data_IF_927856876823
#
_entry.id   IF_927856876823
#
_cell.length_a   1.000
_cell.length_b   1.000
_cell.length_c   1.000
_cell.angle_alpha   90.00
_cell.angle_beta   90.00
_cell.angle_gamma   90.00
#
_symmetry.space_group_name_H-M   'P 1'
#
loop_
_entity.id
_entity.type
_entity.pdbx_description
1 polymer ?
#
# COMPACT_ATOMS: atom_id res chain seq x y z
N UNK A 1 -29.24 -13.68 -35.72
CA UNK A 1 -27.70 -13.10 -35.46
C UNK A 1 -28.01 -11.74 -34.36
N UNK A 2 -28.32 -10.56 -34.96
CA UNK A 2 -28.84 -9.31 -34.31
C UNK A 2 -28.88 -9.79 -32.56
N UNK A 3 -29.50 -10.12 -32.17
CA UNK A 3 -29.69 -9.95 -30.69
C UNK A 3 -28.74 -10.31 -29.80
N UNK A 4 -28.25 -11.91 -30.02
CA UNK A 4 -26.60 -12.11 -29.37
C UNK A 4 -25.71 -11.05 -29.40
N UNK A 5 -25.55 -10.32 -30.64
CA UNK A 5 -24.48 -9.21 -30.75
C UNK A 5 -24.95 -7.96 -29.77
N UNK A 6 -26.27 -7.59 -29.37
CA UNK A 6 -26.89 -6.46 -28.28
C UNK A 6 -26.65 -6.98 -27.68
N UNK A 7 -27.14 -8.34 -26.76
CA UNK A 7 -26.54 -8.86 -25.64
C UNK A 7 -25.29 -8.94 -25.16
N UNK A 8 -24.32 -9.14 -25.80
CA UNK A 8 -22.90 -9.09 -25.33
C UNK A 8 -22.29 -7.70 -25.80
N UNK A 9 -22.75 -6.85 -26.62
CA UNK A 9 -22.14 -5.31 -26.56
C UNK A 9 -22.53 -4.34 -25.02
N UNK A 10 -24.64 -5.28 -24.65
CA UNK A 10 -24.67 -5.08 -23.42
C UNK A 10 -23.83 -5.38 -22.05
N UNK A 11 -23.79 -6.88 -22.49
CA UNK A 11 -23.01 -7.26 -20.95
C UNK A 11 -20.93 -6.22 -20.83
N UNK A 12 -20.73 -5.99 -22.28
CA UNK A 12 -19.15 -5.36 -22.39
C UNK A 12 -19.28 -3.68 -21.89
N UNK A 13 -20.96 -3.26 -22.01
CA UNK A 13 -21.09 -1.73 -21.49
C UNK A 13 -20.97 -1.74 -20.06
N UNK A 14 -22.18 -2.48 -19.45
CA UNK A 14 -21.80 -3.26 -18.49
C UNK A 14 -20.79 -2.97 -17.67
N UNK A 15 -20.29 -4.30 -17.98
CA UNK A 15 -19.25 -4.28 -17.62
C UNK A 15 -17.91 -3.13 -17.40
N UNK A 16 -17.97 -2.72 -18.57
CA UNK A 16 -16.99 -1.28 -18.36
C UNK A 16 -17.60 -0.19 -17.61
N UNK A 17 -18.69 0.07 -17.61
CA UNK A 17 -19.53 1.00 -16.05
C UNK A 17 -19.13 0.28 -15.08
N UNK A 18 -19.56 -0.66 -15.16
CA UNK A 18 -19.21 -1.46 -13.53
C UNK A 18 -17.51 -1.84 -13.06
N UNK A 19 -16.90 -1.40 -14.22
CA UNK A 19 -15.19 -1.72 -13.85
C UNK A 19 -14.65 -0.03 -13.58
N UNK A 20 -15.19 0.77 -13.84
CA UNK A 20 -14.36 2.18 -13.92
C UNK A 20 -15.81 2.28 -12.45
N UNK A 21 -16.69 2.26 -11.68
CA UNK A 21 -17.40 2.39 -10.64
C UNK A 21 -16.19 1.44 -9.71
N UNK A 22 -16.03 0.65 -10.06
CA UNK A 22 -15.39 -0.20 -9.35
C UNK A 22 -14.07 -0.03 -8.71
N UNK A 23 -13.13 1.11 -9.54
CA UNK A 23 -11.50 1.53 -9.48
C UNK A 23 -12.13 2.60 -9.26
N UNK A 24 -12.93 3.55 -9.25
CA UNK A 24 -13.57 4.86 -8.76
C UNK A 24 -13.89 4.05 -7.01
N UNK A 25 -14.33 3.15 -6.60
CA UNK A 25 -14.89 2.89 -5.55
C UNK A 25 -13.23 2.40 -4.32
N UNK A 26 -12.84 1.77 -5.44
CA UNK A 26 -11.26 1.20 -4.70
C UNK A 26 -10.61 2.46 -4.05
N UNK A 27 -10.19 3.60 -4.89
CA UNK A 27 -9.32 4.33 -4.55
C UNK A 27 -10.01 5.21 -3.64
N UNK A 28 -11.39 5.19 -3.89
CA UNK A 28 -12.06 6.22 -2.72
C UNK A 28 -11.85 5.48 -1.29
N UNK A 29 -12.16 4.21 -0.96
CA UNK A 29 -11.38 3.27 0.08
C UNK A 29 -10.16 3.49 0.63
N UNK A 30 -9.08 3.43 -0.16
CA UNK A 30 -8.11 3.77 0.25
C UNK A 30 -7.66 5.38 0.67
N UNK A 31 -8.83 6.36 0.03
CA UNK A 31 -8.74 8.20 0.19
C UNK A 31 -9.52 7.86 1.56
N UNK A 32 -10.74 7.14 2.40
CA UNK A 32 -11.16 7.16 3.15
C UNK A 32 -10.47 6.49 4.65
N UNK A 33 -9.58 5.56 4.43
CA UNK A 33 -8.27 5.42 5.13
C UNK A 33 -7.43 6.22 5.38
N UNK A 34 -6.98 6.94 4.19
CA UNK A 34 -6.07 8.18 4.65
C UNK A 34 -6.60 9.36 5.36
N UNK A 35 -7.77 9.51 4.92
CA UNK A 35 -8.80 10.36 5.83
C UNK A 35 -8.65 10.35 7.25
N UNK A 36 -9.36 8.67 7.36
CA UNK A 36 -9.06 8.80 8.61
C UNK A 36 -8.30 8.79 9.50
N UNK A 37 -7.01 8.33 8.86
CA UNK A 37 -5.85 8.53 9.66
C UNK A 37 -4.99 10.07 9.85
N UNK A 38 -5.59 11.44 9.38
CA UNK A 38 -5.43 12.49 9.47
C UNK A 38 -4.46 12.44 8.57
N UNK A 39 -4.28 11.87 7.50
CA UNK A 39 -3.00 11.75 6.47
C UNK A 39 -3.82 12.20 4.90
N UNK A 40 -4.64 12.57 5.18
CA UNK A 40 -5.51 13.23 3.56
C UNK A 40 -6.31 14.79 4.09
N UNK A 41 -6.43 15.06 3.36
CA UNK A 41 -7.84 16.54 2.63
C UNK A 41 -8.61 16.14 2.78
N UNK A 42 -9.43 16.80 3.07
CA UNK A 42 -11.28 16.93 2.83
C UNK A 42 -11.37 17.32 1.54
N UNK A 43 -12.68 16.43 1.05
CA UNK A 43 -12.98 17.20 -0.09
C UNK A 43 -13.21 18.23 -0.44
N UNK A 44 -13.01 19.48 -1.55
CA UNK A 44 -13.08 20.51 -1.30
C UNK A 44 -14.81 20.87 -0.92
N UNK A 45 -15.65 20.38 -1.71
CA UNK A 45 -16.97 20.61 -0.83
C UNK A 45 -17.58 20.51 0.51
N UNK A 46 -17.01 19.98 1.14
CA UNK A 46 -16.98 19.99 2.43
C UNK A 46 -16.84 21.41 3.12
N UNK A 47 -17.70 22.30 3.92
CA UNK A 47 -17.90 23.03 5.07
C UNK A 47 -16.63 23.72 5.52
N UNK A 48 -16.48 24.72 5.91
CA UNK A 48 -14.67 25.47 5.77
C UNK A 48 -14.75 25.30 7.51
N UNK A 49 -15.90 25.41 8.53
CA UNK A 49 -15.63 24.44 9.33
C UNK A 49 -15.19 23.44 9.93
N UNK A 50 -15.71 22.46 8.86
CA UNK A 50 -14.89 20.79 8.99
C UNK A 50 -13.56 20.54 8.45
N UNK A 51 -13.08 21.67 7.70
CA UNK A 51 -11.95 21.89 6.96
C UNK A 51 -10.74 22.18 8.21
N UNK A 52 -11.15 23.02 9.30
CA UNK A 52 -10.36 23.78 10.25
C UNK A 52 -10.12 22.44 11.62
N UNK A 53 -11.28 21.81 11.62
CA UNK A 53 -11.22 20.78 12.60
C UNK A 53 -10.15 19.48 12.26
N UNK A 54 -10.62 19.27 10.90
CA UNK A 54 -9.55 18.51 10.29
C UNK A 54 -7.96 18.48 10.36
N UNK A 55 -8.12 19.83 9.95
CA UNK A 55 -6.04 20.35 10.31
C UNK A 55 -5.71 20.05 11.70
N UNK A 56 -6.81 20.59 12.49
CA UNK A 56 -6.41 20.30 14.18
C UNK A 56 -6.32 19.18 14.82
N UNK A 57 -6.92 18.42 14.05
CA UNK A 57 -6.93 16.62 14.16
C UNK A 57 -5.64 16.34 13.51
N UNK A 58 -5.09 16.83 12.16
CA UNK A 58 -4.18 16.15 11.60
C UNK A 58 -2.72 16.59 12.36
N UNK A 59 -2.99 17.83 12.82
CA UNK A 59 -2.17 18.07 14.04
C UNK A 59 -1.26 17.70 15.24
N UNK A 60 -2.91 16.97 16.10
CA UNK A 60 -3.06 16.52 17.13
C UNK A 60 -2.09 14.77 16.93
N UNK A 61 -2.50 14.45 15.86
CA UNK A 61 -1.93 13.23 15.58
C UNK A 61 -0.75 13.08 15.39
N UNK A 62 0.23 14.07 14.35
CA UNK A 62 1.38 14.31 14.29
C UNK A 62 2.30 14.51 15.59
N UNK A 63 1.75 15.34 16.43
CA UNK A 63 1.83 16.04 17.53
C UNK A 63 2.27 14.48 18.70
N UNK A 64 1.33 14.09 18.29
CA UNK A 64 1.19 12.94 19.50
C UNK A 64 1.81 11.35 18.76
N UNK A 65 2.39 11.37 17.74
CA UNK A 65 3.05 10.53 16.98
C UNK A 65 4.91 10.91 17.75
N UNK A 66 4.71 12.07 17.68
CA UNK A 66 6.35 12.55 17.93
C UNK A 66 6.32 12.50 19.10
N UNK A 67 5.80 12.76 19.97
CA UNK A 67 5.63 12.57 21.34
C UNK A 67 6.09 10.85 22.22
N UNK A 68 4.99 10.21 21.13
CA UNK A 68 5.83 8.45 21.20
C UNK A 68 6.81 8.17 21.05
N UNK A 69 7.45 8.41 19.37
CA UNK A 69 9.03 9.03 19.40
C UNK A 69 9.64 9.04 20.20
N UNK A 70 9.99 10.09 20.87
CA UNK A 70 10.61 10.76 21.89
C UNK A 70 10.63 9.99 23.01
N UNK A 71 9.55 9.19 23.41
CA UNK A 71 9.22 8.13 24.43
C UNK A 71 10.30 7.30 24.51
N UNK A 72 9.59 6.99 23.54
CA UNK A 72 10.80 5.29 22.89
C UNK A 72 12.34 5.88 23.13
N UNK A 73 12.71 6.57 22.05
CA UNK A 73 13.74 7.65 22.13
C UNK A 73 14.74 7.14 23.49
N UNK A 74 13.69 8.00 24.62
CA UNK A 74 14.32 8.14 26.09
C UNK A 74 14.34 6.91 26.62
N UNK A 75 13.44 6.02 26.36
CA UNK A 75 13.35 4.56 26.95
C UNK A 75 14.67 3.95 25.88
N UNK A 76 15.28 3.47 24.89
CA UNK A 76 16.50 3.21 24.68
C UNK A 76 17.73 3.84 25.12
N UNK A 77 17.32 5.18 25.69
CA UNK A 77 19.07 5.69 25.98
C UNK A 77 19.05 5.25 27.48
N UNK A 78 17.83 5.04 28.40
CA UNK A 78 18.09 4.96 29.85
C UNK A 78 18.49 3.50 29.71
N UNK A 79 17.74 2.67 28.95
CA UNK A 79 18.00 0.79 28.82
C UNK A 79 18.71 0.50 28.12
N UNK A 80 19.77 1.27 27.45
CA UNK A 80 20.73 0.93 26.80
C UNK A 80 21.93 -0.18 26.96
N UNK A 81 21.96 -0.61 28.18
CA UNK A 81 23.07 -1.22 28.78
C UNK A 81 22.23 -2.69 28.99
N UNK A 82 20.72 -3.05 28.95
CA UNK A 82 20.02 -3.99 28.52
C UNK A 82 19.98 -4.25 26.78
N UNK A 83 20.69 -5.50 26.19
CA UNK A 83 20.61 -5.81 25.22
C UNK A 83 19.49 -6.15 24.64
N UNK A 84 18.90 -6.47 25.11
CA UNK A 84 17.08 -7.02 25.39
C UNK A 84 16.36 -6.34 25.08
N UNK A 85 16.02 -5.50 25.44
CA UNK A 85 14.94 -4.31 26.01
C UNK A 85 15.60 -3.25 24.96
N UNK A 86 16.90 -3.02 24.65
CA UNK A 86 17.36 -2.14 23.31
C UNK A 86 16.92 -2.54 22.27
N UNK A 87 16.99 -3.83 21.87
CA UNK A 87 16.45 -4.27 21.04
C UNK A 87 15.02 -3.83 20.52
N UNK A 88 14.52 -4.45 21.76
CA UNK A 88 12.96 -4.61 21.70
C UNK A 88 12.52 -3.27 21.16
N UNK A 89 12.91 -2.23 22.16
CA UNK A 89 12.01 -0.53 21.97
C UNK A 89 12.60 -0.37 20.96
N UNK A 90 13.99 -0.81 20.25
CA UNK A 90 14.74 -0.06 19.25
C UNK A 90 13.87 -0.60 17.80
N UNK A 91 13.51 -1.76 17.52
CA UNK A 91 12.21 -2.45 16.51
C UNK A 91 11.20 -1.29 16.59
N UNK A 92 10.32 -1.06 17.86
CA UNK A 92 9.32 -0.16 17.89
C UNK A 92 9.89 1.26 17.40
N UNK A 93 10.43 1.73 18.02
CA UNK A 93 11.39 3.34 17.51
C UNK A 93 11.73 2.94 15.65
N UNK A 94 12.36 2.21 15.07
CA UNK A 94 12.40 1.99 13.84
C UNK A 94 11.85 1.74 12.69
N UNK A 95 10.06 1.33 13.83
CA UNK A 95 8.56 1.13 12.93
C UNK A 95 8.45 2.73 13.14
N UNK A 96 8.24 2.96 13.93
CA UNK A 96 7.48 4.37 14.22
C UNK A 96 8.32 5.55 13.32
N UNK A 97 9.63 5.36 13.57
CA UNK A 97 10.40 6.33 12.41
C UNK A 97 10.00 6.27 10.67
N UNK A 98 9.59 5.49 10.23
CA UNK A 98 9.17 4.80 8.72
C UNK A 98 7.90 5.68 8.58
N UNK A 99 7.20 5.79 9.54
CA UNK A 99 5.81 6.16 9.18
C UNK A 99 5.58 7.70 9.69
N UNK A 100 6.79 8.10 10.24
CA UNK A 100 6.49 9.21 10.56
C UNK A 100 7.21 9.86 9.46
N UNK A 101 8.34 9.68 8.75
CA UNK A 101 8.75 10.05 7.25
C UNK A 101 8.00 9.89 6.38
N UNK A 102 7.29 8.49 5.84
CA UNK A 102 6.15 8.17 4.84
C UNK A 102 5.33 9.27 5.33
N UNK A 103 4.72 9.41 6.12
CA UNK A 103 3.78 10.39 6.48
C UNK A 103 3.74 11.90 6.01
N UNK A 104 5.27 12.61 6.61
CA UNK A 104 5.99 13.50 6.08
C UNK A 104 6.18 13.47 4.75
N UNK A 105 6.68 12.71 3.97
CA UNK A 105 6.24 12.44 2.27
C UNK A 105 5.02 12.49 1.78
N UNK A 106 4.09 11.66 2.29
CA UNK A 106 2.46 11.71 2.04
C UNK A 106 1.97 13.25 1.93
N UNK A 107 2.24 13.84 2.92
CA UNK A 107 1.80 15.50 3.01
C UNK A 107 2.70 16.17 1.96
N UNK A 108 4.22 16.41 1.93
CA UNK A 108 4.63 17.48 0.96
C UNK A 108 4.12 16.81 -0.09
N UNK A 109 4.35 15.93 -0.37
CA UNK A 109 4.04 15.52 -2.13
C UNK A 109 2.90 15.27 -2.47
N UNK A 110 1.77 15.61 -1.35
CA UNK A 110 0.35 15.53 -1.83
C UNK A 110 -0.32 15.76 -3.08
N UNK A 111 -0.16 17.57 -3.66
CA UNK A 111 -0.32 17.68 -4.78
C UNK A 111 -0.23 16.47 -6.03
N UNK A 112 1.12 16.04 -5.91
CA UNK A 112 1.66 15.36 -6.74
C UNK A 112 1.06 13.97 -6.96
N UNK A 113 1.12 13.60 -5.71
CA UNK A 113 -0.31 12.10 -5.60
C UNK A 113 -1.57 12.26 -6.56
N UNK A 114 -2.20 13.41 -5.98
CA UNK A 114 -3.45 13.09 -6.45
C UNK A 114 -3.31 13.61 -7.63
N UNK A 115 -2.25 14.44 -8.75
CA UNK A 115 -2.17 14.47 -9.97
C UNK A 115 -1.85 13.31 -10.87
N UNK A 116 -0.95 12.41 -9.76
CA UNK A 116 -0.65 11.47 -10.52
C UNK A 116 -1.79 10.15 -10.60
N UNK A 117 -2.50 9.93 -9.70
CA UNK A 117 -3.84 8.91 -8.93
C UNK A 117 -4.59 9.66 -10.65
N UNK A 118 -4.87 11.01 -11.19
CA UNK A 118 -5.30 11.27 -11.88
C UNK A 118 -4.82 10.84 -13.35
N UNK A 119 -3.27 10.69 -13.68
CA UNK A 119 -3.02 10.69 -15.07
C UNK A 119 -2.60 8.97 -15.06
N UNK A 120 -3.15 8.18 -14.00
CA UNK A 120 -3.22 6.47 -14.19
C UNK A 120 -4.09 6.14 -14.43
N UNK A 121 -5.39 6.86 -13.71
CA UNK A 121 -6.83 6.90 -14.04
C UNK A 121 -7.12 7.43 -15.91
N UNK A 122 -6.46 8.56 -16.09
CA UNK A 122 -6.40 8.87 -17.06
C UNK A 122 -6.16 8.04 -18.72
N UNK A 123 -5.14 7.67 -18.18
CA UNK A 123 -4.35 6.45 -18.99
C UNK A 123 -5.17 4.92 -18.86
N UNK A 124 -5.34 4.73 -18.22
CA UNK A 124 -6.99 3.39 -17.55
C UNK A 124 -7.93 3.20 -18.37
N UNK A 125 -8.80 4.72 -18.61
CA UNK A 125 -9.65 5.46 -19.47
C UNK A 125 -9.62 4.79 -21.07
N UNK A 126 -8.55 5.28 -21.51
CA UNK A 126 -7.76 5.45 -23.03
C UNK A 126 -7.63 4.48 -23.00
N UNK A 127 -6.81 2.93 -22.43
CA UNK A 127 -6.74 1.21 -22.69
C UNK A 127 -7.92 1.32 -22.78
N UNK A 128 -9.20 1.20 -21.55
CA UNK A 128 -10.04 0.48 -21.69
C UNK A 128 -11.46 0.85 -22.61
N UNK A 129 -11.25 1.64 -23.57
CA UNK A 129 -12.16 2.31 -24.38
C UNK A 129 -11.99 0.87 -25.50
N UNK A 130 -10.30 0.88 -25.77
CA UNK A 130 -10.23 0.32 -27.31
C UNK A 130 -9.78 -1.40 -26.45
N UNK A 131 -10.44 -1.75 -25.54
CA UNK A 131 -10.26 -3.16 -25.10
C UNK A 131 -10.50 -4.52 -25.84
N UNK A 132 -10.22 -5.54 -26.62
CA UNK A 132 -10.54 -7.19 -26.57
C UNK A 132 -11.38 -7.86 -25.51
N UNK A 133 -11.64 -8.81 -25.24
CA UNK A 133 -12.36 -9.80 -23.89
C UNK A 133 -10.99 -10.33 -23.41
N UNK A 134 -9.73 -10.55 -23.97
CA UNK A 134 -8.48 -10.67 -23.66
C UNK A 134 -7.77 -9.98 -21.86
N UNK A 135 -8.13 -8.30 -22.67
CA UNK A 135 -7.44 -7.79 -21.97
C UNK A 135 -8.20 -7.20 -20.74
N UNK A 136 -9.61 -7.59 -20.99
CA UNK A 136 -10.85 -7.84 -19.44
C UNK A 136 -10.32 -8.74 -18.46
N UNK A 137 -9.63 -10.02 -19.38
CA UNK A 137 -9.89 -10.69 -18.10
C UNK A 137 -8.42 -10.40 -17.76
N UNK A 138 -7.06 -10.10 -18.39
CA UNK A 138 -6.10 -9.17 -17.34
C UNK A 138 -6.43 -8.41 -16.30
N UNK A 139 -7.26 -7.29 -16.82
CA UNK A 139 -7.73 -6.41 -16.05
C UNK A 139 -8.47 -7.23 -14.72
N UNK A 140 -9.41 -8.28 -14.94
CA UNK A 140 -9.97 -9.00 -13.80
C UNK A 140 -8.88 -10.18 -12.63
N UNK A 141 -7.95 -9.98 -13.16
CA UNK A 141 -6.43 -11.00 -12.47
C UNK A 141 -6.06 -9.75 -11.82
N UNK A 142 -5.48 -8.67 -12.44
CA UNK A 142 -4.83 -7.27 -11.84
C UNK A 142 -5.58 -6.96 -10.58
N UNK A 143 -7.40 -6.68 -10.94
CA UNK A 143 -8.00 -6.74 -9.65
C UNK A 143 -7.80 -7.33 -8.84
N UNK A 144 -8.28 -8.57 -9.29
CA UNK A 144 -8.43 -9.68 -7.96
C UNK A 144 -7.20 -9.89 -7.19
N UNK A 145 -5.76 -9.37 -7.74
CA UNK A 145 -4.74 -9.88 -7.17
C UNK A 145 -4.60 -8.88 -6.37
N UNK A 146 -4.78 -7.30 -6.56
CA UNK A 146 -5.07 -6.42 -6.14
C UNK A 146 -5.82 -6.20 -4.48
N UNK A 147 -6.79 -6.64 -4.81
CA UNK A 147 -7.96 -6.89 -3.43
C UNK A 147 -7.45 -8.20 -2.75
N UNK A 148 -7.09 -9.22 -3.13
CA UNK A 148 -6.62 -10.03 -2.15
C UNK A 148 -5.40 -9.56 -1.08
N UNK A 149 -4.34 -8.92 -1.98
CA UNK A 149 -3.14 -8.26 -1.59
C UNK A 149 -3.45 -7.02 -0.53
N UNK A 150 -4.53 -6.52 -0.83
CA UNK A 150 -4.84 -4.86 0.25
C UNK A 150 -5.97 -6.27 1.69
N UNK A 151 -6.74 -7.19 1.39
CA UNK A 151 -7.36 -7.45 2.20
C UNK A 151 -6.32 -8.37 3.26
N UNK A 152 -5.59 -9.01 2.43
CA UNK A 152 -4.75 -9.93 3.54
C UNK A 152 -3.57 -9.10 4.21
N UNK A 153 -3.17 -7.65 4.05
CA UNK A 153 -2.69 -7.05 4.51
C UNK A 153 -3.28 -5.95 5.93
N UNK A 154 -4.79 -5.58 4.98
CA UNK A 154 -5.46 -5.44 6.23
C UNK A 154 -6.09 -6.32 7.31
N UNK A 155 -6.44 -7.34 7.01
CA UNK A 155 -6.22 -8.10 8.02
C UNK A 155 -5.19 -8.80 8.97
N UNK A 156 -4.24 -8.57 8.50
CA UNK A 156 -2.91 -9.17 9.25
C UNK A 156 -2.63 -7.71 10.28
N UNK A 157 -2.83 -6.45 9.53
CA UNK A 157 -2.71 -5.19 10.47
C UNK A 157 -3.92 -5.30 11.59
N UNK A 158 -4.92 -6.10 11.14
CA UNK A 158 -6.27 -5.70 12.74
C UNK A 158 -5.72 -7.15 13.49
N UNK A 159 -5.41 -7.77 13.13
CA UNK A 159 -4.84 -9.26 14.05
C UNK A 159 -4.04 -9.02 14.93
N UNK A 160 -3.09 -7.93 14.05
CA UNK A 160 -1.96 -7.47 14.93
C UNK A 160 -2.15 -6.30 16.12
N UNK A 161 -2.96 -5.55 15.84
CA UNK A 161 -3.54 -4.37 16.68
C UNK A 161 -4.50 -5.29 18.23
N UNK A 162 -5.17 -6.16 17.67
CA UNK A 162 -5.58 -6.66 18.26
C UNK A 162 -4.71 -7.86 19.36
N UNK A 163 -3.81 -8.16 18.51
CA UNK A 163 -2.48 -9.18 19.71
C UNK A 163 -2.10 -7.98 20.54
N UNK A 164 -1.48 -7.28 20.02
CA UNK A 164 -0.69 -6.11 21.07
C UNK A 164 -1.57 -5.86 22.13
N UNK A 165 -3.00 -4.96 22.04
CA UNK A 165 -3.94 -4.74 22.84
C UNK A 165 -4.53 -5.74 23.79
N UNK A 166 -5.21 -6.79 23.64
CA UNK A 166 -5.35 -7.85 24.14
C UNK A 166 -4.64 -9.15 24.55
N UNK A 167 -3.77 -9.57 24.03
CA UNK A 167 -2.56 -10.97 24.51
C UNK A 167 -1.22 -11.13 24.63
N UNK A 168 -0.53 -9.63 24.99
CA UNK A 168 0.06 -9.32 26.00
C UNK A 168 0.07 -9.23 27.25
N UNK A 169 0.81 -10.32 28.10
CA UNK A 169 0.56 -10.47 29.63
C UNK A 169 0.84 -8.98 29.96
N UNK A 170 -0.13 -8.61 30.95
CA UNK A 170 0.58 -7.19 31.54
C UNK A 170 0.42 -7.94 33.14
N UNK A 171 2.24 -8.23 33.17
CA UNK A 171 2.42 -7.67 34.72
C UNK A 171 1.92 -6.67 35.45
N UNK A 172 1.23 -6.59 36.47
CA UNK A 172 0.71 -5.47 37.21
C UNK A 172 1.06 -4.45 37.03
N UNK A 173 0.61 -3.46 36.30
CA UNK A 173 0.92 -2.16 35.98
C UNK A 173 1.93 -1.66 34.54
N UNK A 174 2.34 -2.94 33.75
CA UNK A 174 2.89 -2.75 32.69
C UNK A 174 1.95 -2.08 31.68
N UNK A 175 1.86 -1.27 30.83
CA UNK A 175 1.57 -0.45 29.49
C UNK A 175 1.98 -1.89 28.08
N UNK A 176 1.22 -2.00 27.05
CA UNK A 176 1.37 -2.65 25.99
C UNK A 176 2.84 -2.74 25.10
N UNK A 177 3.03 -1.49 24.87
CA UNK A 177 4.35 -1.11 24.43
C UNK A 177 4.83 -0.27 25.46
N UNK A 178 6.02 -0.71 25.59
CA UNK A 178 7.03 0.04 26.74
C UNK A 178 7.55 1.18 26.38
N UNK A 179 7.38 2.41 26.64
CA UNK A 179 7.96 3.69 26.38
C UNK A 179 7.81 4.48 27.99
N UNK A 180 9.13 5.39 27.59
CA UNK A 180 9.45 6.46 28.60
C UNK A 180 8.21 7.78 29.34
N UNK A 181 7.66 7.22 30.11
CA UNK A 181 6.72 8.74 30.33
C UNK A 181 7.13 9.57 31.66
N UNK A 182 6.95 10.86 31.60
CA UNK A 182 7.98 11.92 32.43
C UNK A 182 6.74 12.10 34.01
N UNK A 183 5.80 11.00 34.09
CA UNK A 183 5.31 10.82 35.17
C UNK A 183 4.90 9.54 35.68
N UNK A 184 4.55 8.80 36.72
CA UNK A 184 4.08 7.45 37.23
C UNK A 184 3.07 7.29 36.79
N UNK A 185 3.30 5.61 35.50
CA UNK A 185 2.57 5.49 35.12
C UNK A 185 1.65 3.46 35.69
N UNK A 186 2.25 3.66 36.81
CA UNK A 186 1.93 2.18 37.65
C UNK A 186 0.52 3.21 38.54
N UNK A 187 -0.09 4.45 38.68
CA UNK A 187 -1.13 4.79 39.50
C UNK A 187 -1.93 4.86 38.33
N UNK A 188 -3.02 4.07 39.15
CA UNK A 188 -4.34 4.58 38.77
C UNK A 188 -4.79 5.99 39.18
N UNK A 189 -5.56 6.83 38.39
CA UNK A 189 -5.96 6.99 36.73
C UNK A 189 -5.09 6.61 35.69
N UNK A 190 -3.98 7.44 35.81
CA UNK A 190 -3.27 7.59 34.87
C UNK A 190 -2.50 6.40 34.28
N UNK A 191 -2.64 5.53 34.69
CA UNK A 191 -2.31 4.12 33.89
C UNK A 191 -3.52 3.77 32.75
N UNK A 192 -4.77 4.14 32.95
CA UNK A 192 -5.99 4.14 31.95
C UNK A 192 -5.76 5.01 31.10
N UNK A 193 -5.44 6.05 31.20
CA UNK A 193 -5.67 7.44 30.23
C UNK A 193 -4.37 7.06 29.46
N UNK A 194 -3.23 6.78 29.77
CA UNK A 194 -2.22 6.48 28.93
C UNK A 194 -2.56 4.92 27.88
N UNK A 195 -2.72 4.45 28.96
CA UNK A 195 -3.47 2.67 27.97
C UNK A 195 -4.28 3.14 26.56
N UNK A 196 -5.31 3.91 26.88
CA UNK A 196 -6.12 4.60 25.94
C UNK A 196 -5.72 5.45 24.99
N UNK A 197 -4.69 6.25 25.45
CA UNK A 197 -4.92 7.32 24.13
C UNK A 197 -2.77 6.07 23.30
N UNK A 198 -2.38 5.57 24.43
CA UNK A 198 -1.69 4.87 23.60
C UNK A 198 -2.05 3.71 22.26
N UNK A 199 -3.03 2.93 23.25
CA UNK A 199 -3.78 2.32 22.31
C UNK A 199 -4.96 2.87 20.72
N UNK A 200 -5.04 4.00 20.71
CA UNK A 200 -5.45 5.22 19.90
C UNK A 200 -4.34 4.92 18.82
N UNK A 201 -3.53 6.00 19.42
CA UNK A 201 -2.01 6.23 18.69
C UNK A 201 -1.70 5.10 17.57
N UNK A 202 -1.62 3.86 18.35
CA UNK A 202 -1.11 2.17 17.48
C UNK A 202 -1.97 2.25 16.72
N UNK A 203 -3.72 2.49 16.68
CA UNK A 203 -4.39 2.31 15.67
C UNK A 203 -4.30 2.85 14.66
N UNK A 204 -4.69 4.45 15.59
CA UNK A 204 -4.37 5.64 13.85
C UNK A 204 -3.12 5.54 13.32
N UNK A 205 -2.01 5.22 13.91
CA UNK A 205 -0.33 4.84 12.98
C UNK A 205 -0.62 3.57 11.98
N UNK A 206 -1.79 2.71 12.61
CA UNK A 206 -1.55 1.13 11.57
C UNK A 206 -2.46 1.78 10.50
N UNK A 207 -3.50 2.41 10.18
CA UNK A 207 -4.60 2.90 9.38
C UNK A 207 -3.66 3.60 8.67
N UNK A 208 -2.57 4.82 9.00
CA UNK A 208 -2.11 4.90 8.54
C UNK A 208 -1.00 4.55 7.21
N UNK A 209 -0.53 3.09 8.25
CA UNK A 209 0.57 2.39 7.27
C UNK A 209 -0.05 1.77 6.11
N UNK A 210 -1.38 1.23 6.43
CA UNK A 210 -2.25 0.37 5.73
C UNK A 210 -2.50 1.25 4.13
N UNK A 211 -2.81 2.42 4.81
CA UNK A 211 -3.56 3.53 3.60
C UNK A 211 -2.50 3.98 2.91
N UNK A 212 -1.42 4.38 3.50
CA UNK A 212 -0.29 4.83 2.42
C UNK A 212 0.66 4.09 1.64
N UNK A 213 0.84 2.62 2.10
CA UNK A 213 1.02 1.44 1.38
C UNK A 213 0.45 0.89 0.69
N UNK A 214 -0.84 0.54 0.84
CA UNK A 214 -2.12 0.25 -0.05
C UNK A 214 -2.27 1.37 -1.46
N UNK A 215 -1.94 2.67 -1.26
CA UNK A 215 -1.67 3.40 -2.01
C UNK A 215 -1.00 3.50 -3.43
N UNK A 216 0.58 2.94 -2.79
CA UNK A 216 1.87 3.14 -3.34
C UNK A 216 1.80 2.01 -4.33
N UNK A 217 1.38 0.85 -3.87
CA UNK A 217 1.08 -1.02 -3.87
C UNK A 217 0.08 -0.77 -5.34
N UNK A 218 -0.88 -0.19 -4.85
CA UNK A 218 -2.34 0.26 -6.36
C UNK A 218 -1.75 0.88 -7.41
N UNK A 219 -1.10 2.05 -7.05
CA UNK A 219 -0.58 2.51 -8.57
C UNK A 219 0.66 1.91 -9.09
N UNK A 220 1.36 1.30 -8.55
CA UNK A 220 2.30 0.89 -9.55
C UNK A 220 1.91 -0.26 -10.37
N UNK A 221 0.69 -1.13 -9.42
CA UNK A 221 -0.20 -2.21 -9.73
C UNK A 221 -0.88 -1.46 -10.80
N UNK A 222 -0.91 -0.36 -11.19
CA UNK A 222 -2.10 0.15 -12.32
C UNK A 222 -0.80 0.09 -13.49
N UNK A 223 0.15 1.23 -12.93
CA UNK A 223 1.57 1.32 -13.91
C UNK A 223 1.87 -0.05 -14.25
N UNK A 224 1.82 -1.08 -13.55
CA UNK A 224 2.76 -2.52 -14.29
C UNK A 224 1.49 -2.74 -14.89
N UNK A 225 -0.47 -3.07 -14.65
CA UNK A 225 -0.71 -3.25 -15.86
C UNK A 225 -0.91 -2.77 -17.08
N UNK A 226 -0.46 -1.57 -17.16
CA UNK A 226 -0.65 -0.23 -18.69
C UNK A 226 0.79 -1.13 -19.11
N UNK A 227 2.17 -1.72 -18.90
CA UNK A 227 3.13 -2.02 -19.42
C UNK A 227 2.52 -3.34 -20.03
N UNK A 228 2.30 -3.92 -19.50
CA UNK A 228 1.20 -5.43 -20.03
C UNK A 228 0.83 -5.16 -21.09
N UNK A 229 -0.21 -4.31 -21.32
CA UNK A 229 -1.26 -3.54 -22.39
C UNK A 229 -0.51 -2.99 -23.13
N UNK A 230 0.67 -2.57 -22.83
CA UNK A 230 2.01 -2.07 -24.24
C UNK A 230 2.62 -3.22 -24.93
N UNK A 231 3.04 -4.00 -24.30
CA UNK A 231 4.04 -5.20 -24.22
C UNK A 231 3.48 -6.12 -25.63
N UNK A 232 1.37 -6.18 -25.02
CA UNK A 232 0.87 -7.05 -26.09
C UNK A 232 0.61 -6.59 -27.46
N UNK A 233 0.59 -4.86 -27.17
CA UNK A 233 -0.02 -4.31 -28.35
C UNK A 233 1.46 -4.42 -29.32
N UNK A 234 2.36 -4.18 -28.55
CA UNK A 234 3.34 -4.25 -29.70
C UNK A 234 4.18 -5.03 -30.46
N UNK A 235 3.54 -6.62 -29.30
CA UNK A 235 3.89 -7.76 -30.31
C UNK A 235 2.50 -8.09 -31.37
N UNK A 236 1.53 -7.34 -31.36
CA UNK A 236 0.54 -7.47 -32.06
C UNK A 236 0.89 -6.94 -33.07
N UNK A 237 1.73 -5.84 -33.42
CA UNK A 237 2.15 -5.13 -34.37
C UNK A 237 2.96 -5.59 -35.21
N UNK A 238 4.33 -6.65 -34.26
CA UNK A 238 5.01 -7.35 -34.85
C UNK A 238 4.41 -8.17 -36.19
N UNK A 239 3.43 -8.98 -35.51
CA UNK A 239 2.63 -10.10 -36.37
C UNK A 239 2.12 -9.91 -37.56
N UNK A 240 1.81 -8.76 -38.11
CA UNK A 240 0.68 -8.04 -38.65
C UNK A 240 2.11 -7.35 -39.92
N UNK A 241 3.37 -7.88 -39.41
CA UNK A 241 4.86 -7.15 -40.48
C UNK A 241 4.90 -8.44 -41.11
N UNK A 242 4.65 -9.94 -40.14
CA UNK A 242 5.05 -11.26 -41.17
C UNK A 242 4.50 -11.68 -41.38
N UNK A 243 2.93 -11.34 -41.31
CA UNK A 243 1.68 -11.78 -42.05
C UNK A 243 1.67 -11.13 -43.20
N UNK A 244 2.07 -9.95 -43.38
CA UNK A 244 1.87 -9.09 -44.86
C UNK A 244 3.13 -9.56 -45.86
N UNK A 245 4.08 -10.84 -45.24
CA UNK A 245 5.11 -11.18 -46.18
C UNK A 245 4.50 -12.64 -46.41
N UNK A 246 3.56 -13.22 -46.01
CA UNK A 246 3.69 -14.78 -46.38
C UNK A 246 1.98 -15.23 -46.02
N UNK A 247 1.38 -15.85 -47.00
CA UNK A 247 0.10 -16.80 -46.75
C UNK A 247 0.20 -17.48 -45.42
N UNK A 248 -0.59 -17.43 -44.38
CA UNK A 248 -0.99 -18.95 -43.65
C UNK A 248 -1.50 -18.34 -42.37
N UNK A 249 -2.74 -19.35 -42.58
CA UNK A 249 -3.31 -20.23 -41.37
C UNK A 249 -3.61 -19.74 -40.05
N UNK A 250 -4.65 -19.58 -39.67
CA UNK A 250 -5.38 -19.40 -38.18
C UNK A 250 -4.74 -20.29 -37.38
N UNK A 251 -4.22 -20.30 -36.25
CA UNK A 251 -3.76 -20.69 -35.27
C UNK A 251 -4.51 -20.06 -34.05
N UNK A 252 -5.33 -21.45 -33.48
CA UNK A 252 -6.33 -20.25 -32.38
C UNK A 252 -5.94 -20.21 -31.27
N UNK A 253 -4.70 -19.91 -31.00
CA UNK A 253 -4.02 -19.95 -29.83
C UNK A 253 -2.99 -18.01 -29.79
N UNK A 254 -3.41 -17.76 -30.60
CA UNK A 254 -2.54 -16.12 -30.26
C UNK A 254 -3.58 -14.77 -30.27
N UNK A 255 -4.89 -15.14 -29.96
CA UNK A 255 -5.71 -13.87 -29.61
C UNK A 255 -5.44 -12.92 -28.31
N UNK A 256 -4.50 -12.67 -28.27
CA UNK A 256 -3.77 -11.38 -27.17
C UNK A 256 -3.67 -10.16 -27.78
N UNK A 257 -4.75 -9.65 -28.88
CA UNK A 257 -5.03 -8.01 -29.40
C UNK A 257 -5.50 -7.35 -28.76
N UNK A 258 -4.98 -6.31 -27.50
CA UNK A 258 -5.97 -5.57 -27.36
C UNK A 258 -6.60 -4.41 -27.70
N UNK A 259 -5.97 -3.65 -29.21
CA UNK A 259 -6.46 -3.25 -29.91
C UNK A 259 -7.05 -3.95 -31.14
N UNK A 260 -8.03 -5.10 -31.28
CA UNK A 260 -8.26 -5.48 -32.40
C UNK A 260 -9.70 -4.83 -33.31
N UNK A 261 -10.29 -4.20 -32.32
CA UNK A 261 -11.49 -3.72 -32.90
C UNK A 261 -12.23 -2.37 -32.18
N UNK A 262 -11.20 -1.75 -33.41
CA UNK A 262 -11.80 -0.18 -33.48
C UNK A 262 -12.01 -0.32 -35.02
N UNK A 263 -12.83 0.43 -35.92
CA UNK A 263 -12.85 1.24 -37.14
C UNK A 263 -11.66 2.33 -37.53
N UNK A 264 -10.65 1.86 -37.28
CA UNK A 264 -9.77 3.02 -37.33
C UNK A 264 -8.49 2.44 -38.86
N UNK A 265 -9.04 3.66 -39.73
CA UNK A 265 -8.12 3.06 -41.16
C UNK A 265 -6.51 3.55 -40.84
N UNK A 266 -6.06 3.38 -40.05
CA UNK A 266 -4.29 3.50 -39.56
C UNK A 266 -3.71 1.91 -40.05
N UNK A 267 -2.53 2.20 -40.97
CA UNK A 267 -2.29 0.85 -41.39
C UNK A 267 -1.22 0.61 -39.87
N UNK A 268 -0.05 -0.02 -39.94
CA UNK A 268 0.88 -0.68 -38.83
C UNK A 268 1.57 0.06 -38.29
N UNK A 269 1.60 1.39 -39.33
CA UNK A 269 2.59 2.85 -38.82
C UNK A 269 2.28 3.31 -37.61
N UNK A 270 0.26 3.66 -37.65
CA UNK A 270 -0.24 4.56 -36.76
C UNK A 270 -0.29 3.48 -35.83
N UNK A 271 -0.33 2.36 -35.69
CA UNK A 271 -0.26 1.13 -34.08
C UNK A 271 0.80 1.25 -33.89
N UNK A 272 1.71 1.38 -34.17
CA UNK A 272 3.31 1.49 -33.88
C UNK A 272 3.37 2.73 -33.51
N UNK A 273 2.72 3.99 -34.39
CA UNK A 273 2.98 5.61 -33.67
C UNK A 273 2.54 5.43 -32.48
N UNK A 274 1.26 4.85 -31.84
CA UNK A 274 0.54 5.03 -30.71
C UNK A 274 1.34 3.97 -29.51
N UNK A 275 1.78 3.00 -29.94
CA UNK A 275 2.54 2.18 -28.94
C UNK A 275 3.72 2.61 -28.47
N UNK A 276 4.77 3.92 -29.58
CA UNK A 276 5.75 4.59 -29.03
C UNK A 276 5.08 5.68 -28.11
N UNK A 277 4.33 6.07 -27.97
CA UNK A 277 3.92 7.55 -27.83
C UNK A 277 3.16 7.10 -26.75
N UNK A 278 2.69 5.90 -26.28
CA UNK A 278 2.22 5.39 -24.46
C UNK A 278 3.33 5.00 -24.17
N UNK A 279 4.28 4.18 -24.57
CA UNK A 279 5.58 3.67 -24.50
C UNK A 279 6.45 5.07 -23.29
N UNK A 280 6.68 6.04 -24.35
CA UNK A 280 6.99 7.16 -23.76
C UNK A 280 6.30 8.19 -22.33
N UNK A 281 4.61 8.07 -22.94
CA UNK A 281 3.90 8.47 -21.36
C UNK A 281 3.95 7.47 -20.56
N UNK A 282 4.39 6.20 -20.61
CA UNK A 282 4.59 5.51 -18.95
C UNK A 282 5.85 5.75 -18.68
N UNK A 283 7.07 5.69 -19.67
CA UNK A 283 8.41 6.41 -19.05
C UNK A 283 8.17 7.49 -17.90
N UNK A 284 7.53 8.40 -18.24
CA UNK A 284 7.03 10.13 -17.66
C UNK A 284 6.33 9.20 -16.48
N UNK A 285 5.63 8.66 -16.06
CA UNK A 285 4.39 8.23 -15.07
C UNK A 285 5.23 7.41 -14.28
N UNK A 286 6.17 6.43 -14.40
CA UNK A 286 7.20 5.76 -13.90
C UNK A 286 8.54 6.72 -13.19
N UNK A 287 8.56 7.75 -13.89
CA UNK A 287 9.59 8.52 -13.15
C UNK A 287 8.83 9.51 -12.41
N UNK A 288 7.71 9.67 -12.14
CA UNK A 288 7.13 10.52 -11.35
C UNK A 288 6.46 10.09 -10.05
N UNK A 289 6.11 8.18 -10.06
CA UNK A 289 6.39 7.32 -9.13
C UNK A 289 7.25 7.31 -8.32
N UNK A 290 8.33 7.09 -9.02
CA UNK A 290 9.60 6.67 -8.69
C UNK A 290 10.44 8.24 -7.99
N UNK A 291 9.84 9.43 -8.65
CA UNK A 291 10.60 10.72 -7.72
C UNK A 291 9.50 11.05 -6.57
N UNK A 292 8.29 10.48 -6.68
CA UNK A 292 7.46 10.81 -5.03
C UNK A 292 7.58 9.95 -4.52
N UNK A 293 7.39 8.32 -4.66
CA UNK A 293 7.88 7.24 -3.69
C UNK A 293 8.68 6.66 -3.23
N UNK A 294 9.72 7.07 -4.24
CA UNK A 294 11.26 6.11 -4.21
C UNK A 294 11.76 6.29 -3.13
N UNK A 295 12.18 7.81 -2.17
CA UNK A 295 12.38 7.75 -0.73
C UNK A 295 11.66 7.09 0.09
N UNK A 296 10.26 7.45 0.00
CA UNK A 296 9.17 6.22 1.02
C UNK A 296 9.58 4.92 1.10
N UNK A 297 9.91 4.10 -0.36
CA UNK A 297 10.17 2.87 -0.34
C UNK A 297 11.70 2.19 0.13
N UNK A 298 12.52 3.71 -0.57
CA UNK A 298 13.87 3.16 0.21
C UNK A 298 13.88 2.87 1.72
N UNK A 299 12.91 4.41 2.18
CA UNK A 299 13.32 4.50 3.86
C UNK A 299 12.28 2.85 4.60
N UNK A 300 11.71 2.17 3.52
CA UNK A 300 10.45 1.13 4.35
C UNK A 300 11.81 -0.26 3.87
N UNK A 301 12.58 -0.32 2.52
CA UNK A 301 13.49 -1.23 2.58
C UNK A 301 14.55 -1.31 4.04
N UNK A 302 15.04 -0.51 3.97
CA UNK A 302 15.87 -0.01 5.57
C UNK A 302 15.46 -0.69 6.46
N UNK A 303 14.62 0.25 6.65
CA UNK A 303 14.01 -0.33 8.29
C UNK A 303 13.44 -1.78 8.06
N UNK A 304 13.07 -2.10 7.21
CA UNK A 304 12.41 -3.82 7.10
C UNK A 304 13.69 -4.81 7.04
N UNK A 305 15.18 -4.41 6.38
CA UNK A 305 16.32 -4.97 7.03
C UNK A 305 16.97 -4.83 8.36
N UNK A 306 16.53 -3.65 8.92
CA UNK A 306 16.94 -3.18 10.51
C UNK A 306 16.12 -3.76 11.24
N UNK A 307 14.98 -3.84 11.22
CA UNK A 307 14.07 -4.85 12.46
C UNK A 307 13.88 -6.50 12.31
N UNK A 308 14.27 -7.42 11.10
CA UNK A 308 14.87 -8.31 10.50
C UNK A 308 15.81 -8.87 11.24
N UNK A 309 17.15 -7.95 11.05
CA UNK A 309 18.05 -8.06 11.87
C UNK A 309 18.03 -7.96 13.46
N UNK A 310 17.15 -6.93 14.06
CA UNK A 310 17.59 -7.02 15.29
C UNK A 310 15.97 -7.97 15.84
N UNK A 311 15.10 -8.17 15.20
CA UNK A 311 14.33 -9.27 15.92
C UNK A 311 15.41 -10.86 15.93
N UNK A 312 16.05 -10.54 14.40
CA UNK A 312 16.87 -11.91 14.26
C UNK A 312 17.69 -12.15 15.66
N UNK A 313 18.33 -11.30 16.29
CA UNK A 313 19.05 -11.41 17.12
C UNK A 313 18.38 -11.46 18.48
N UNK A 314 17.52 -11.07 18.98
CA UNK A 314 16.59 -11.43 19.53
C UNK A 314 15.75 -12.86 19.71
N UNK A 315 15.51 -13.10 18.31
CA UNK A 315 15.96 -14.85 18.57
C UNK A 315 16.85 -15.83 18.91
N UNK A 316 18.05 -15.90 18.45
CA UNK A 316 18.94 -15.79 19.20
C UNK A 316 19.47 -15.93 20.42
N UNK A 317 19.61 -15.06 21.28
CA UNK A 317 19.71 -14.41 22.14
C UNK A 317 18.45 -16.00 23.43
N UNK A 318 17.06 -15.18 23.17
CA UNK A 318 16.19 -16.39 23.50
C UNK A 318 16.60 -17.62 23.41
N UNK A 319 17.17 -18.53 22.16
CA UNK A 319 18.05 -19.85 21.81
C UNK A 319 18.66 -19.91 22.77
N UNK A 320 19.59 -18.84 22.66
CA UNK A 320 20.66 -19.18 23.93
C UNK A 320 21.00 -19.52 24.94
N UNK A 321 19.99 -19.25 25.65
CA UNK A 321 19.10 -19.23 27.25
C UNK A 321 18.54 -20.87 27.59
N UNK A 322 18.65 -21.34 26.47
CA UNK A 322 18.08 -23.21 26.24
C UNK A 322 16.34 -23.01 26.35
N UNK A 323 15.61 -22.24 26.28
CA UNK A 323 14.33 -22.21 25.63
C UNK A 323 13.99 -22.79 24.23
N UNK A 324 13.17 -24.30 24.14
CA UNK A 324 12.44 -24.95 22.93
C UNK A 324 12.62 -23.25 21.90
N UNK A 325 12.66 -23.86 20.45
CA UNK A 325 12.21 -22.75 19.35
C UNK A 325 10.41 -22.50 19.36
N UNK A 326 10.04 -23.21 19.92
CA UNK A 326 7.96 -23.55 19.78
C UNK A 326 8.23 -22.52 21.36
N UNK A 327 8.87 -22.61 22.53
CA UNK A 327 8.51 -21.45 23.60
C UNK A 327 8.76 -19.93 23.01
N UNK A 328 9.46 -19.87 21.55
CA UNK A 328 10.05 -18.47 21.50
C UNK A 328 8.89 -17.79 20.51
N UNK A 329 8.20 -19.01 20.14
CA UNK A 329 6.78 -18.15 19.43
C UNK A 329 5.82 -18.34 20.86
N UNK A 330 5.58 -18.41 21.89
CA UNK A 330 4.52 -18.70 22.94
C UNK A 330 5.61 -17.61 24.15
N UNK A 331 6.49 -16.98 24.15
CA UNK A 331 6.84 -16.37 24.40
C UNK A 331 6.58 -14.74 24.48
N UNK A 332 5.67 -14.45 25.88
CA UNK A 332 5.22 -13.22 25.60
C UNK A 332 5.48 -11.56 24.96
N UNK A 333 7.23 -11.78 25.33
CA UNK A 333 8.09 -10.68 24.80
C UNK A 333 8.32 -10.72 23.29
N UNK A 334 7.75 -11.81 22.58
CA UNK A 334 7.79 -11.82 20.92
C UNK A 334 6.62 -11.28 20.43
N UNK A 335 5.91 -10.31 20.89
CA UNK A 335 4.99 -9.54 20.04
C UNK A 335 5.43 -8.56 19.27
N UNK A 336 6.43 -8.48 18.81
CA UNK A 336 7.03 -7.89 17.51
C UNK A 336 7.05 -8.62 16.51
N UNK A 337 6.83 -10.14 16.28
CA UNK A 337 7.33 -10.97 15.38
C UNK A 337 5.95 -10.77 14.05
N UNK A 338 5.13 -10.05 14.36
CA UNK A 338 4.10 -9.59 12.98
C UNK A 338 4.12 -8.64 13.00
N UNK A 339 4.97 -7.25 13.19
CA UNK A 339 5.43 -6.26 12.68
C UNK A 339 6.20 -6.73 11.96
N UNK A 340 7.09 -7.28 12.28
CA UNK A 340 8.20 -7.55 11.37
C UNK A 340 8.25 -8.48 10.18
N UNK A 341 7.07 -9.43 10.57
CA UNK A 341 5.80 -10.42 9.19
C UNK A 341 5.29 -9.66 8.61
N UNK A 342 5.17 -8.15 8.81
CA UNK A 342 4.08 -7.02 8.31
C UNK A 342 5.11 -6.44 7.10
N UNK A 343 5.90 -5.55 7.80
CA UNK A 343 7.05 -5.44 6.79
C UNK A 343 7.90 -6.71 5.89
N UNK A 344 7.85 -7.77 6.20
CA UNK A 344 8.47 -8.79 5.75
C UNK A 344 7.62 -9.57 4.28
N UNK A 345 6.55 -9.61 4.48
CA UNK A 345 5.40 -10.09 3.97
C UNK A 345 4.78 -9.09 2.78
N UNK A 346 5.30 -7.51 2.58
CA UNK A 346 5.90 -6.76 1.45
C UNK A 346 6.65 -6.72 0.29
N UNK A 347 7.76 -7.74 0.93
CA UNK A 347 8.96 -7.85 0.01
C UNK A 347 8.15 -8.21 -1.01
#
# INVERSE_FOLDING_TARGET
MGIANNIELLNTSVGRRWSSYQTVLEYKMEVECLKLAGLWYLSSDTSDCVKVIYWIYNKIVFAAIAIFSIGLLTDIIINYKDLVTFTDSGCIFVGISVVSFKAVVFQCKKSRIDRLVHSVRQCESWTSDLVDPAAMSLLKKYKIRERVTILGFSCLGCVLVIALIFFVPRETGELPIRCWYPFDTTVTPMHQIVFGIQSFAVAVGMIAIIGMDNTVFVLCGRVLFQLEILAANFQSCSLDINASGGRSETNPHKDFTCFRHTIDCGGFFERYRKCVMHHQYLILLVDEVNDVFGSSMFSQLLSSSLIICLTGFQSLLVVGHGTNFFEICYLPRSSFQPIALLVLLRK
#
